data_IF_961260227411
#
_entry.id   IF_961260227411
#
_cell.length_a   1.000
_cell.length_b   1.000
_cell.length_c   1.000
_cell.angle_alpha   90.00
_cell.angle_beta   90.00
_cell.angle_gamma   90.00
#
_symmetry.space_group_name_H-M   'P 1'
#
loop_
_entity.id
_entity.type
_entity.pdbx_description
1 polymer ?
#
# COMPACT_ATOMS: atom_id res chain seq x y z
N UNK A 1 -12.84 -37.01 -38.62
CA UNK A 1 -11.64 -35.78 -38.34
C UNK A 1 -12.50 -34.99 -37.26
N UNK A 2 -11.75 -35.36 -35.72
CA UNK A 2 -12.61 -34.36 -34.52
C UNK A 2 -11.37 -33.38 -34.52
N UNK A 3 -12.07 -32.06 -34.64
CA UNK A 3 -11.62 -30.86 -34.18
C UNK A 3 -11.40 -30.69 -32.94
N UNK A 4 -10.61 -30.73 -32.19
CA UNK A 4 -10.25 -29.96 -30.91
C UNK A 4 -10.19 -28.66 -31.01
N UNK A 5 -10.98 -27.87 -30.15
CA UNK A 5 -10.78 -26.48 -30.42
C UNK A 5 -10.29 -25.76 -29.02
N UNK A 6 -9.37 -25.61 -29.21
CA UNK A 6 -8.32 -25.24 -28.01
C UNK A 6 -9.20 -23.93 -27.47
N UNK A 7 -9.97 -23.81 -26.82
CA UNK A 7 -10.74 -22.79 -25.88
C UNK A 7 -8.91 -22.12 -25.34
N UNK A 8 -8.11 -21.28 -26.02
CA UNK A 8 -7.74 -20.22 -25.19
C UNK A 8 -8.50 -19.36 -24.65
N UNK A 9 -8.48 -19.73 -23.12
CA UNK A 9 -8.87 -18.93 -22.33
C UNK A 9 -7.90 -17.33 -22.63
N UNK A 10 -8.54 -16.16 -22.99
CA UNK A 10 -7.78 -14.86 -23.04
C UNK A 10 -8.00 -14.70 -21.22
N UNK A 11 -6.80 -15.02 -20.92
CA UNK A 11 -6.30 -14.88 -19.72
C UNK A 11 -6.37 -13.17 -19.93
N UNK A 12 -7.18 -12.40 -19.31
CA UNK A 12 -7.13 -11.31 -19.15
C UNK A 12 -5.97 -10.67 -18.17
N UNK A 13 -5.17 -9.84 -18.35
CA UNK A 13 -4.12 -9.21 -17.55
C UNK A 13 -4.40 -9.21 -16.36
N UNK A 14 -4.26 -9.40 -15.37
CA UNK A 14 -4.66 -9.37 -13.54
C UNK A 14 -5.17 -7.81 -13.70
N UNK A 15 -5.84 -7.74 -12.67
CA UNK A 15 -6.04 -6.38 -12.26
C UNK A 15 -5.24 -5.64 -11.49
N UNK A 16 -4.79 -6.29 -10.83
CA UNK A 16 -3.44 -5.58 -9.99
C UNK A 16 -1.82 -5.48 -10.75
N UNK A 17 -2.52 -6.45 -11.70
CA UNK A 17 -0.83 -6.26 -13.20
C UNK A 17 -0.75 -4.88 -13.80
N UNK A 18 -2.25 -4.69 -14.19
CA UNK A 18 -2.55 -3.18 -14.54
C UNK A 18 -1.98 -2.44 -13.80
N UNK A 19 -2.46 -2.06 -12.48
CA UNK A 19 -2.23 -0.95 -11.52
C UNK A 19 -0.77 -0.73 -11.16
N UNK A 20 0.05 -1.94 -10.89
CA UNK A 20 1.45 -2.09 -11.09
C UNK A 20 2.18 -1.40 -11.93
N UNK A 21 1.34 -1.63 -12.95
CA UNK A 21 1.85 -1.40 -14.43
C UNK A 21 1.58 0.67 -14.61
N UNK A 22 0.96 0.43 -14.71
CA UNK A 22 0.06 2.20 -14.97
C UNK A 22 -0.30 2.71 -13.56
N UNK A 23 -0.06 2.51 -12.52
CA UNK A 23 -0.40 3.25 -11.67
C UNK A 23 -2.55 3.25 -11.36
N UNK A 24 -2.58 3.97 -10.56
CA UNK A 24 -4.15 3.96 -10.40
C UNK A 24 -4.56 5.11 -10.99
N UNK A 25 -5.68 5.42 -12.12
CA UNK A 25 -6.02 6.43 -12.57
C UNK A 25 -6.49 8.28 -11.39
N UNK A 26 -6.00 8.96 -11.49
CA UNK A 26 -6.69 10.48 -11.54
C UNK A 26 -7.87 10.85 -11.39
N UNK A 27 -8.52 10.06 -12.68
CA UNK A 27 -9.95 10.09 -13.25
C UNK A 27 -11.28 9.43 -11.84
N UNK A 28 -12.08 10.54 -11.37
CA UNK A 28 -12.91 9.63 -10.73
C UNK A 28 -13.44 8.31 -10.61
N UNK A 29 -13.81 8.11 -11.98
CA UNK A 29 -15.03 7.12 -12.31
C UNK A 29 -13.92 6.09 -13.11
N UNK A 30 -13.00 6.71 -13.42
CA UNK A 30 -11.73 5.11 -14.00
C UNK A 30 -11.38 4.38 -12.88
N UNK A 31 -10.89 5.48 -12.03
CA UNK A 31 -10.71 5.16 -10.10
C UNK A 31 -11.98 3.96 -9.38
N UNK A 32 -12.87 4.63 -9.70
CA UNK A 32 -14.08 3.77 -9.01
C UNK A 32 -14.03 2.10 -9.88
N UNK A 33 -14.06 2.13 -11.48
CA UNK A 33 -14.20 1.40 -12.44
C UNK A 33 -12.82 -0.09 -11.73
N UNK A 34 -11.79 0.68 -11.68
CA UNK A 34 -10.52 -0.32 -11.69
C UNK A 34 -10.77 -0.89 -10.36
N UNK A 35 -11.04 -0.42 -8.78
CA UNK A 35 -11.55 -0.46 -7.77
C UNK A 35 -12.24 -1.84 -8.02
N UNK A 36 -13.20 -1.09 -8.32
CA UNK A 36 -14.63 -2.61 -8.35
C UNK A 36 -13.93 -3.67 -9.44
N UNK A 37 -12.90 -3.24 -10.43
CA UNK A 37 -12.45 -4.25 -10.71
C UNK A 37 -11.56 -5.50 -9.39
N UNK A 38 -11.03 -4.64 -9.26
CA UNK A 38 -9.42 -5.51 -7.93
C UNK A 38 -10.42 -5.92 -7.07
N UNK A 39 -11.46 -5.76 -6.72
CA UNK A 39 -12.79 -6.04 -5.57
C UNK A 39 -13.12 -8.00 -6.23
N UNK A 40 -13.79 -7.18 -7.50
CA UNK A 40 -14.12 -8.75 -8.18
C UNK A 40 -13.02 -9.69 -8.54
N UNK A 41 -11.73 -9.20 -8.60
CA UNK A 41 -10.56 -10.37 -8.86
C UNK A 41 -10.18 -10.93 -7.13
N UNK A 42 -10.59 -10.29 -6.16
CA UNK A 42 -10.42 -10.65 -5.24
C UNK A 42 -11.02 -11.88 -4.83
N UNK A 43 -12.94 -11.64 -5.08
CA UNK A 43 -13.53 -12.09 -4.92
C UNK A 43 -13.33 -13.46 -5.40
N UNK A 44 -13.11 -13.26 -6.80
CA UNK A 44 -12.82 -14.84 -7.61
C UNK A 44 -11.57 -15.61 -7.07
N UNK A 45 -10.89 -15.27 -6.83
CA UNK A 45 -8.87 -15.71 -6.59
C UNK A 45 -8.63 -15.40 -5.52
N UNK A 46 -9.44 -15.24 -4.47
CA UNK A 46 -9.32 -15.14 -3.45
C UNK A 46 -7.75 -14.33 -2.73
N UNK A 47 -6.59 -13.67 -3.15
CA UNK A 47 -5.59 -13.52 -3.34
C UNK A 47 -5.60 -12.05 -2.77
N UNK A 48 -4.89 -11.84 -1.59
CA UNK A 48 -4.52 -11.09 -0.60
C UNK A 48 -3.76 -9.91 -1.57
N UNK A 49 -3.21 -9.67 -2.12
CA UNK A 49 -3.00 -8.45 -3.44
C UNK A 49 -3.70 -7.94 -3.61
N UNK A 50 -4.90 -8.20 -4.29
CA UNK A 50 -5.77 -7.52 -4.86
C UNK A 50 -6.88 -6.98 -3.90
N UNK A 51 -7.34 -7.26 -3.04
CA UNK A 51 -7.86 -6.83 -1.51
C UNK A 51 -6.83 -5.46 -1.03
N UNK A 52 -5.81 -5.44 -1.00
CA UNK A 52 -4.69 -4.24 -0.36
C UNK A 52 -5.01 -3.51 -1.60
N UNK A 53 -4.73 -3.61 -3.20
CA UNK A 53 -5.09 -2.89 -3.98
C UNK A 53 -6.52 -2.30 -4.01
N UNK A 54 -7.44 -3.35 -3.62
CA UNK A 54 -8.71 -2.65 -3.82
C UNK A 54 -8.90 -2.01 -2.37
N UNK A 55 -8.39 -2.12 -1.46
CA UNK A 55 -8.82 -1.04 -0.04
C UNK A 55 -7.77 0.25 -0.51
N UNK A 56 -6.08 0.24 -1.21
CA UNK A 56 -5.85 1.28 -1.45
C UNK A 56 -6.73 2.30 -2.39
N UNK A 57 -7.17 1.81 -3.26
CA UNK A 57 -8.50 2.43 -4.65
C UNK A 57 -9.62 3.01 -3.37
N UNK A 58 -10.41 2.08 -2.56
CA UNK A 58 -11.16 2.89 -1.79
C UNK A 58 -10.67 4.36 -1.20
N UNK A 59 -9.57 4.45 -0.61
CA UNK A 59 -8.88 5.38 -0.10
C UNK A 59 -8.43 6.58 -0.82
N UNK A 60 -7.94 6.34 -1.87
CA UNK A 60 -7.93 6.86 -2.47
C UNK A 60 -9.33 7.79 -3.31
N UNK A 61 -10.54 7.05 -3.50
CA UNK A 61 -12.22 7.39 -3.85
C UNK A 61 -12.33 8.57 -2.89
N UNK A 62 -12.22 7.98 -0.85
CA UNK A 62 -12.40 8.56 0.02
C UNK A 62 -11.32 10.49 -0.01
N UNK A 63 -10.68 9.79 -0.24
CA UNK A 63 -9.61 11.79 -0.72
C UNK A 63 -10.15 12.44 -2.46
N UNK A 64 -10.83 11.87 -2.97
CA UNK A 64 -11.59 12.54 -3.82
C UNK A 64 -12.67 13.08 -3.10
N UNK A 65 -13.44 12.50 -2.71
CA UNK A 65 -14.76 12.94 -2.14
C UNK A 65 -14.48 13.95 -0.92
N UNK A 66 -13.74 13.52 -0.08
CA UNK A 66 -13.09 14.59 0.80
C UNK A 66 -12.55 15.99 0.36
N UNK A 67 -12.35 15.69 -0.96
CA UNK A 67 -11.79 17.11 -1.79
C UNK A 67 -12.37 18.12 -2.43
N UNK A 68 -13.83 17.64 -2.60
CA UNK A 68 -15.56 17.93 -3.10
C UNK A 68 -16.45 18.40 -1.65
N UNK A 69 -16.09 17.99 -0.87
CA UNK A 69 -16.96 18.44 0.24
C UNK A 69 -17.75 16.88 0.54
N UNK A 70 -17.55 16.06 -0.33
CA UNK A 70 -18.64 15.01 0.27
C UNK A 70 -18.01 13.86 1.20
N UNK A 71 -18.59 14.76 2.55
CA UNK A 71 -18.03 14.04 3.61
C UNK A 71 -18.56 12.36 3.67
N UNK A 72 -19.37 12.58 3.71
CA UNK A 72 -21.15 11.13 3.61
C UNK A 72 -20.08 10.09 2.96
N UNK A 73 -19.78 10.00 1.60
CA UNK A 73 -19.15 8.95 0.70
C UNK A 73 -17.51 9.29 1.21
N UNK A 74 -16.30 10.59 1.16
CA UNK A 74 -15.17 10.52 1.97
C UNK A 74 -15.09 9.28 3.39
N UNK A 75 -15.91 9.58 4.31
CA UNK A 75 -15.98 8.44 5.49
C UNK A 75 -16.86 7.02 4.97
N UNK A 76 -17.89 6.76 3.83
CA UNK A 76 -18.07 5.54 3.85
C UNK A 76 -16.73 4.63 3.12
N UNK A 77 -16.21 5.28 2.20
CA UNK A 77 -14.56 5.19 1.40
C UNK A 77 -13.91 4.83 2.59
N UNK A 78 -13.82 5.60 3.06
CA UNK A 78 -12.37 5.46 4.30
C UNK A 78 -12.45 4.14 5.30
N UNK A 79 -13.80 4.33 5.63
CA UNK A 79 -14.10 3.06 6.77
C UNK A 79 -14.08 1.60 5.76
N UNK A 80 -14.17 1.60 4.79
CA UNK A 80 -14.47 0.47 3.69
C UNK A 80 -13.06 -0.21 3.17
N UNK A 81 -12.06 1.29 2.65
CA UNK A 81 -10.80 1.00 2.74
C UNK A 81 -9.82 0.22 4.03
N UNK A 82 -9.99 1.00 4.78
CA UNK A 82 -9.59 0.75 6.65
C UNK A 82 -9.65 -0.62 7.10
N UNK A 83 -11.22 -0.84 6.72
CA UNK A 83 -11.57 -2.45 7.14
C UNK A 83 -10.66 -3.42 5.97
N UNK A 84 -10.66 -3.11 4.57
CA UNK A 84 -10.08 -4.58 4.09
C UNK A 84 -8.41 -4.32 4.18
N UNK A 85 -7.99 -2.95 4.50
CA UNK A 85 -6.30 -3.18 4.29
C UNK A 85 -5.80 -3.73 5.52
N UNK A 86 -6.91 -3.55 6.88
CA UNK A 86 -6.51 -3.92 8.01
C UNK A 86 -6.64 -5.93 7.95
N UNK A 87 -8.09 -5.99 7.73
CA UNK A 87 -8.64 -6.92 7.43
C UNK A 87 -7.41 -8.04 6.52
N UNK A 88 -6.57 -7.76 5.88
CA UNK A 88 -5.59 -8.68 5.03
C UNK A 88 -4.53 -8.41 5.74
N UNK A 89 -3.80 -7.62 6.47
CA UNK A 89 -2.77 -8.28 7.59
C UNK A 89 -3.55 -8.64 8.48
N UNK A 90 -4.51 -8.77 9.26
CA UNK A 90 -5.09 -9.76 10.48
C UNK A 90 -5.35 -11.34 9.85
N UNK A 91 -5.87 -11.37 9.23
CA UNK A 91 -5.81 -12.64 8.14
C UNK A 91 -4.29 -13.07 7.55
N UNK A 92 -3.34 -12.59 7.77
CA UNK A 92 -1.72 -12.95 7.08
C UNK A 92 -0.82 -12.40 8.20
N UNK A 93 -1.32 -12.21 9.36
CA UNK A 93 -0.62 -11.67 10.18
C UNK A 93 1.39 -11.75 10.27
N UNK A 94 1.58 -13.18 9.59
CA UNK A 94 3.25 -13.88 9.38
C UNK A 94 3.99 -13.26 8.38
N UNK A 95 2.75 -12.81 7.54
CA UNK A 95 3.19 -12.14 6.05
C UNK A 95 3.51 -10.34 6.14
N UNK A 96 5.32 -10.25 6.40
CA UNK A 96 5.80 -9.40 6.11
C UNK A 96 6.10 -8.39 5.33
N UNK A 97 4.96 -9.29 4.09
CA UNK A 97 5.31 -8.21 2.54
C UNK A 97 3.52 -7.47 2.49
N UNK A 98 2.85 -8.42 3.39
CA UNK A 98 1.62 -7.32 3.49
C UNK A 98 1.60 -6.61 4.44
N UNK A 99 2.20 -7.09 5.21
CA UNK A 99 2.70 -5.89 6.42
C UNK A 99 2.86 -4.52 6.31
N UNK A 100 4.20 -4.82 5.22
CA UNK A 100 5.11 -3.75 4.00
C UNK A 100 4.10 -2.77 3.62
N UNK A 101 3.10 -3.63 2.96
CA UNK A 101 2.04 -2.92 1.80
C UNK A 101 0.89 -2.20 2.74
N UNK A 102 0.66 -2.71 3.39
CA UNK A 102 -0.54 -1.69 4.47
C UNK A 102 0.38 -0.12 5.44
N UNK A 103 1.87 -0.55 5.76
CA UNK A 103 2.50 0.41 6.18
C UNK A 103 3.21 1.29 4.95
N UNK A 104 3.20 0.89 3.87
CA UNK A 104 3.67 1.72 2.68
C UNK A 104 2.27 2.21 1.84
N UNK A 105 0.67 1.80 2.66
CA UNK A 105 -0.57 2.99 2.49
C UNK A 105 -0.68 3.83 2.88
N UNK A 106 -0.18 3.68 4.60
CA UNK A 106 -0.50 4.32 5.58
C UNK A 106 0.18 5.15 5.75
N UNK A 107 1.64 5.29 5.47
CA UNK A 107 2.62 6.35 5.38
C UNK A 107 2.54 7.61 4.61
N UNK A 108 1.71 7.11 4.13
CA UNK A 108 0.92 8.24 2.71
C UNK A 108 -0.48 8.98 2.96
N UNK A 109 -0.99 8.55 4.14
CA UNK A 109 -2.19 8.91 4.45
C UNK A 109 -2.08 10.38 4.69
N UNK A 110 -3.20 11.34 4.82
CA UNK A 110 -3.39 12.59 5.33
C UNK A 110 -3.50 11.86 6.64
N UNK A 111 -2.99 13.06 7.88
CA UNK A 111 -1.83 13.24 9.00
C UNK A 111 -3.32 13.19 10.28
N UNK A 112 -4.77 13.81 9.60
CA UNK A 112 -6.17 13.25 9.81
C UNK A 112 -6.33 12.46 10.10
N UNK A 113 -6.41 10.76 9.72
CA UNK A 113 -6.18 9.87 9.78
C UNK A 113 -6.39 9.09 10.55
N UNK A 114 -5.18 9.35 11.55
CA UNK A 114 -4.64 8.73 12.58
C UNK A 114 -3.64 7.48 12.24
N UNK A 115 -3.71 7.20 10.72
CA UNK A 115 -2.90 5.73 10.46
C UNK A 115 -1.42 5.78 10.53
N UNK A 116 -0.62 6.72 11.11
CA UNK A 116 0.97 6.90 11.37
C UNK A 116 1.16 5.94 12.59
N UNK A 117 -0.32 5.87 13.47
CA UNK A 117 0.02 4.38 14.95
C UNK A 117 0.36 3.23 14.18
N UNK A 118 -0.22 2.95 13.33
CA UNK A 118 -0.63 1.87 12.93
C UNK A 118 0.96 1.66 11.85
N UNK A 119 1.24 2.40 11.20
CA UNK A 119 2.82 2.53 10.36
C UNK A 119 3.50 2.26 11.64
N UNK A 120 3.99 3.04 12.48
CA UNK A 120 4.95 2.84 13.86
C UNK A 120 4.75 1.20 14.31
N UNK A 121 3.86 0.47 14.32
CA UNK A 121 3.96 -0.76 15.35
C UNK A 121 4.11 -1.57 13.52
N UNK A 122 3.56 -1.39 12.39
CA UNK A 122 4.30 -2.19 11.11
C UNK A 122 5.52 -2.11 10.79
N UNK A 123 6.17 -0.94 10.95
CA UNK A 123 7.46 -0.86 10.48
C UNK A 123 8.38 -1.16 11.48
N UNK A 124 8.21 -0.99 12.95
CA UNK A 124 8.83 -1.92 14.54
C UNK A 124 8.90 -3.39 14.03
N UNK A 125 7.89 -4.23 13.71
CA UNK A 125 7.88 -5.75 13.43
C UNK A 125 8.43 -5.63 11.78
N UNK A 126 8.47 -4.82 10.58
CA UNK A 126 9.15 -5.10 10.05
C UNK A 126 10.78 -4.75 10.72
N UNK A 127 11.64 -3.74 10.76
CA UNK A 127 12.64 -3.57 11.30
C UNK A 127 13.00 -4.94 12.16
N UNK A 128 12.25 -5.70 12.99
CA UNK A 128 12.53 -6.45 13.85
C UNK A 128 12.51 -8.07 12.90
N UNK A 129 12.08 -8.08 12.00
CA UNK A 129 12.18 -9.12 10.84
C UNK A 129 13.14 -8.83 9.25
N UNK A 130 13.87 -7.51 9.57
CA UNK A 130 15.23 -7.25 8.91
C UNK A 130 15.88 -8.54 7.82
N UNK A 131 15.81 -9.39 8.35
CA UNK A 131 16.67 -10.76 7.44
C UNK A 131 15.73 -10.67 6.18
N UNK A 132 14.69 -10.65 6.30
CA UNK A 132 13.80 -11.06 5.04
C UNK A 132 13.91 -9.86 3.70
N UNK A 133 13.94 -8.91 4.26
CA UNK A 133 14.53 -7.39 3.62
C UNK A 133 16.04 -7.70 2.78
N UNK A 134 15.54 -6.69 1.52
CA UNK A 134 17.21 -5.99 1.12
C UNK A 134 17.81 -4.80 1.93
N UNK A 135 18.24 -4.29 2.02
CA UNK A 135 18.93 -2.92 2.32
C UNK A 135 17.89 -1.47 1.65
N UNK A 136 17.48 -2.04 1.00
CA UNK A 136 16.90 -0.94 -0.04
C UNK A 136 15.23 -0.74 0.49
N UNK A 137 14.69 -1.94 0.76
CA UNK A 137 13.39 -2.17 1.70
C UNK A 137 13.65 -1.95 2.60
N UNK A 138 14.98 -2.46 3.55
CA UNK A 138 15.25 -1.28 4.74
C UNK A 138 14.71 0.40 4.81
N UNK A 139 15.56 0.47 3.77
CA UNK A 139 15.87 1.86 3.55
C UNK A 139 13.99 2.44 3.57
N UNK A 140 13.57 1.94 2.63
CA UNK A 140 12.19 2.54 2.56
C UNK A 140 10.71 2.21 3.52
N UNK A 141 11.15 1.24 4.95
CA UNK A 141 10.93 1.02 6.02
C UNK A 141 11.05 2.41 7.38
N UNK A 142 11.99 2.53 6.64
CA UNK A 142 13.26 3.73 7.82
C UNK A 142 11.95 4.91 6.89
N UNK A 143 12.14 5.28 5.88
CA UNK A 143 11.36 6.46 5.14
C UNK A 143 9.82 6.03 5.92
N UNK A 144 8.97 5.23 5.77
CA UNK A 144 7.88 4.78 5.92
C UNK A 144 7.74 5.42 7.44
N UNK A 145 8.86 5.23 8.66
CA UNK A 145 8.85 5.14 9.63
C UNK A 145 8.75 6.19 10.03
N UNK A 146 9.93 7.34 9.46
CA UNK A 146 10.10 8.77 9.98
C UNK A 146 8.74 9.67 9.70
N UNK A 147 8.44 9.36 8.26
CA UNK A 147 7.05 10.06 8.34
C UNK A 147 5.95 9.94 9.13
N UNK A 148 5.82 8.68 9.91
CA UNK A 148 4.73 8.38 10.87
C UNK A 148 5.19 8.89 12.44
N UNK A 149 6.49 8.86 12.62
CA UNK A 149 7.15 9.33 13.74
C UNK A 149 6.30 11.45 13.72
N UNK A 150 6.90 11.66 12.64
CA UNK A 150 6.38 13.09 12.49
C UNK A 150 4.55 13.03 12.38
N UNK A 151 4.47 12.71 11.49
CA UNK A 151 2.59 12.59 11.53
C UNK A 151 2.08 12.37 12.63
N UNK A 152 2.62 12.09 13.30
CA UNK A 152 2.07 11.35 15.10
C UNK A 152 2.37 12.53 16.09
N UNK A 153 3.45 13.63 15.69
CA UNK A 153 4.67 14.10 16.78
C UNK A 153 4.95 13.87 17.75
N UNK A 154 5.97 12.57 17.28
CA UNK A 154 6.96 11.79 18.46
C UNK A 154 8.19 12.62 17.39
N UNK A 155 8.47 13.72 18.13
CA UNK A 155 9.92 14.80 18.08
C UNK A 155 11.39 14.21 18.14
N UNK A 156 11.22 13.66 19.19
CA UNK A 156 12.03 12.93 20.24
C UNK A 156 12.71 11.50 18.80
N UNK A 157 11.45 10.56 18.64
CA UNK A 157 11.95 9.50 18.11
C UNK A 157 12.18 9.98 16.70
N UNK A 158 11.72 10.97 15.97
CA UNK A 158 11.70 11.32 14.84
C UNK A 158 13.26 11.77 14.38
N UNK A 159 13.83 12.84 15.60
CA UNK A 159 15.27 13.73 15.63
C UNK A 159 16.26 12.30 15.60
N UNK A 160 15.57 11.28 16.36
CA UNK A 160 17.14 10.10 16.96
C UNK A 160 17.25 9.05 15.40
N UNK A 161 16.01 8.87 14.85
CA UNK A 161 16.18 8.19 13.76
C UNK A 161 16.12 9.47 12.76
N UNK A 162 16.20 10.14 12.45
CA UNK A 162 16.56 11.08 11.56
C UNK A 162 18.43 11.92 11.62
N UNK A 163 18.63 11.47 13.35
CA UNK A 163 20.14 12.14 13.08
C UNK A 163 21.14 10.23 13.51
N UNK A 164 20.51 9.58 13.17
CA UNK A 164 21.17 7.87 12.97
C UNK A 164 21.21 7.67 11.42
N UNK A 165 20.60 8.09 10.73
CA UNK A 165 20.49 8.12 9.02
C UNK A 165 21.27 8.74 8.82
N UNK A 166 21.55 9.99 9.31
CA UNK A 166 22.77 10.87 8.78
C UNK A 166 23.91 10.82 8.72
N UNK A 167 24.04 9.93 10.28
CA UNK A 167 25.40 9.00 10.60
C UNK A 167 25.79 8.30 9.94
N UNK A 168 24.89 7.04 9.04
CA UNK A 168 24.77 6.19 7.88
C UNK A 168 25.12 6.08 6.53
N UNK A 169 25.05 7.79 6.36
CA UNK A 169 24.59 8.26 5.29
C UNK A 169 23.52 7.68 4.73
N UNK A 170 22.59 7.41 5.34
CA UNK A 170 20.88 6.93 4.16
C UNK A 170 20.06 7.66 4.76
N UNK A 171 20.15 9.47 4.79
CA UNK A 171 19.53 10.18 4.58
C UNK A 171 18.66 10.03 3.27
N UNK A 172 17.25 10.09 3.40
CA UNK A 172 16.50 10.48 2.18
C UNK A 172 15.85 11.90 1.87
N UNK A 173 15.67 12.65 0.98
CA UNK A 173 15.03 13.95 0.73
C UNK A 173 13.55 13.33 1.11
N UNK A 174 12.94 13.96 2.11
CA UNK A 174 11.38 13.53 2.15
C UNK A 174 10.57 14.94 2.13
N UNK A 175 9.69 15.34 1.36
CA UNK A 175 8.79 15.86 1.56
C UNK A 175 7.64 15.62 2.37
N UNK A 176 7.73 15.86 3.49
CA UNK A 176 6.70 15.73 4.65
C UNK A 176 5.80 15.93 4.28
N UNK A 177 4.68 17.44 3.42
CA UNK A 177 4.09 17.76 3.19
C UNK A 177 3.17 17.12 2.07
N UNK A 178 3.90 16.48 1.34
CA UNK A 178 2.81 15.62 0.06
C UNK A 178 3.02 14.24 0.62
N UNK A 179 1.39 14.02 0.29
CA UNK A 179 0.94 13.04 0.65
C UNK A 179 0.70 11.98 -0.74
N UNK A 180 1.33 12.37 -1.84
CA UNK A 180 1.70 11.02 -3.07
C UNK A 180 2.57 10.40 -2.31
N UNK A 181 1.59 9.17 -2.89
CA UNK A 181 2.84 8.04 -2.58
C UNK A 181 3.73 7.96 -3.62
N UNK A 182 4.99 8.16 -3.60
CA UNK A 182 6.23 8.11 -4.61
C UNK A 182 5.58 6.76 -5.44
N UNK A 183 6.12 6.62 -6.61
CA UNK A 183 6.35 5.50 -7.79
C UNK A 183 6.99 4.04 -6.72
N UNK A 184 6.44 2.79 -6.91
CA UNK A 184 7.16 1.54 -6.92
C UNK A 184 8.55 1.62 -7.31
N UNK A 185 9.41 1.52 -6.35
CA UNK A 185 11.04 1.26 -6.62
C UNK A 185 11.17 -0.32 -7.35
N UNK A 186 11.99 -0.56 -8.17
CA UNK A 186 12.72 -2.23 -8.56
C UNK A 186 12.34 -3.09 -7.51
N UNK A 187 13.04 -2.52 -6.51
CA UNK A 187 13.09 -3.88 -5.14
C UNK A 187 11.82 -3.74 -4.77
N UNK A 188 10.82 -2.65 -4.23
CA UNK A 188 9.39 -2.89 -3.88
C UNK A 188 8.47 -3.41 -5.23
N UNK A 189 8.90 -3.59 -6.18
CA UNK A 189 8.23 -3.95 -7.09
C UNK A 189 8.39 -6.08 -7.12
N UNK A 190 9.80 -6.45 -6.88
CA UNK A 190 10.59 -7.68 -6.95
C UNK A 190 10.34 -8.67 -5.72
N UNK A 191 10.61 -7.67 -4.52
CA UNK A 191 10.60 -8.43 -3.44
C UNK A 191 9.31 -8.04 -2.27
N UNK A 192 8.22 -7.48 -2.87
CA UNK A 192 7.16 -7.64 -1.96
C UNK A 192 6.08 -7.69 -2.98
N UNK A 193 5.90 -6.46 -3.89
CA UNK A 193 4.67 -6.63 -4.84
C UNK A 193 3.98 -7.77 -5.37
N UNK A 194 5.12 -7.95 -6.22
CA UNK A 194 4.71 -9.16 -7.02
C UNK A 194 4.49 -11.09 -5.96
N UNK A 195 5.68 -10.91 -5.31
CA UNK A 195 4.39 -12.05 -4.44
C UNK A 195 3.59 -12.28 -4.18
N UNK A 196 3.21 -11.12 -3.04
CA UNK A 196 1.89 -10.90 -2.59
C UNK A 196 0.76 -10.77 -3.81
N UNK A 197 0.83 -10.49 -5.09
CA UNK A 197 0.09 -10.12 -6.24
C UNK A 197 -0.08 -12.09 -6.43
N UNK A 198 0.62 -12.69 -6.60
CA UNK A 198 1.09 -14.09 -6.98
C UNK A 198 0.15 -14.51 -5.70
N UNK A 199 0.78 -14.49 -4.52
CA UNK A 199 -0.26 -15.61 -3.26
C UNK A 199 0.87 -15.88 -2.78
N UNK A 200 2.43 -15.72 -3.13
CA UNK A 200 3.72 -16.70 -2.50
C UNK A 200 4.05 -16.14 -1.08
#
# INVERSE_FOLDING_TARGET
MVTFSVFAENVSTPVTARVLQDGFPGEPQALASITSDLFKEYERTNKVGALIFYSWGMLRQANYYQSINDLINASEYAKTGFFYLDEAVDTNEDNMLIRYLRARVDAWLPVGLGRCVITIEDTDLLLNNKDKFSSEIIGNILTMRLRALRNCHMKQQEKQLADHLRRINQQREIDFENNEMPTWEMAEVLQVIVPVIKGE
#
